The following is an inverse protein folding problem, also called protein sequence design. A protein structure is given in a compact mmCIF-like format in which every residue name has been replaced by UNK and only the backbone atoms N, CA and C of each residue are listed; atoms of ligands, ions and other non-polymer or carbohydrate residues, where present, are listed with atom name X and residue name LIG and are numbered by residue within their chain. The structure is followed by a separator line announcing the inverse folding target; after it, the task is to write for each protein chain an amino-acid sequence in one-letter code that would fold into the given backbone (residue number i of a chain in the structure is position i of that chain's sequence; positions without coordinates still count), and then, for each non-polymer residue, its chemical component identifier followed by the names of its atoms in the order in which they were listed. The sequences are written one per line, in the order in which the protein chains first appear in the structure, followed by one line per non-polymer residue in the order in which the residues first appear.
data_IF_675316809230
#
_entry.id   IF_675316809230
#
_cell.length_a   1.000
_cell.length_b   1.000
_cell.length_c   1.000
_cell.angle_alpha   90.00
_cell.angle_beta   90.00
_cell.angle_gamma   90.00
#
_symmetry.space_group_name_H-M   'P 1'
#
loop_
_entity.id
_entity.type
_entity.pdbx_description
1 polymer ?
#
# COMPACT_ATOMS: atom_id res chain seq x y z
N UNK A 1 -0.94 2.62 18.43
CA UNK A 1 -0.42 1.06 18.39
C UNK A 1 0.54 1.28 16.98
N UNK A 2 1.40 0.50 16.89
CA UNK A 2 1.74 0.10 15.24
C UNK A 2 0.76 -0.39 15.06
N UNK A 3 0.04 -0.55 13.54
CA UNK A 3 -0.76 -1.48 13.10
C UNK A 3 -0.19 -2.39 12.05
N UNK A 4 1.19 -2.98 12.85
CA UNK A 4 1.65 -3.93 12.50
C UNK A 4 0.85 -5.06 11.71
N UNK A 5 1.28 -5.94 10.46
CA UNK A 5 0.30 -6.52 9.95
C UNK A 5 1.06 -8.33 10.70
N UNK A 6 0.61 -9.20 11.10
CA UNK A 6 0.56 -10.11 12.09
C UNK A 6 1.71 -11.34 10.99
N UNK A 7 2.47 -11.28 11.47
CA UNK A 7 3.63 -12.02 10.55
C UNK A 7 3.27 -13.61 10.29
N UNK A 8 2.38 -14.05 10.42
CA UNK A 8 1.61 -15.03 10.38
C UNK A 8 0.56 -15.24 8.74
N UNK A 9 0.23 -13.69 8.58
CA UNK A 9 -0.84 -13.49 7.77
C UNK A 9 0.07 -13.00 6.66
N UNK A 10 1.65 -12.35 6.83
CA UNK A 10 2.70 -12.58 5.46
C UNK A 10 3.42 -13.66 5.17
N UNK A 11 3.44 -14.56 6.10
CA UNK A 11 4.37 -15.68 5.57
C UNK A 11 2.91 -16.32 5.05
N UNK A 12 1.71 -16.27 5.04
CA UNK A 12 0.76 -17.64 5.00
C UNK A 12 0.39 -16.88 3.29
N UNK A 13 1.00 -14.97 2.40
CA UNK A 13 0.49 -14.91 1.35
C UNK A 13 1.56 -15.05 0.47
N UNK A 14 2.51 -15.46 1.31
CA UNK A 14 3.81 -15.42 0.27
C UNK A 14 4.01 -17.20 -0.02
N UNK A 15 3.68 -18.12 1.14
CA UNK A 15 3.28 -19.45 0.36
C UNK A 15 2.14 -20.00 -0.14
N UNK A 16 1.06 -18.72 -0.10
CA UNK A 16 -0.07 -19.19 -1.37
C UNK A 16 -0.21 -18.62 -2.25
N UNK A 17 0.35 -17.36 -2.64
CA UNK A 17 0.37 -16.80 -3.53
C UNK A 17 1.64 -16.56 -4.52
N UNK A 18 3.08 -16.72 -3.57
CA UNK A 18 4.63 -16.00 -4.88
C UNK A 18 5.20 -17.43 -4.49
N UNK A 19 5.31 -18.57 -3.66
CA UNK A 19 6.14 -19.29 -3.84
C UNK A 19 5.51 -20.68 -4.80
N UNK A 20 6.38 -20.97 -5.94
CA UNK A 20 6.22 -21.83 -6.55
C UNK A 20 5.83 -23.12 -6.04
N UNK A 21 7.54 -23.37 -5.39
CA UNK A 21 7.32 -24.92 -4.48
C UNK A 21 7.16 -24.37 -2.87
N UNK A 22 6.71 -25.89 -2.69
CA UNK A 22 5.58 -25.59 -1.41
C UNK A 22 6.81 -26.25 -0.27
N UNK A 23 8.21 -26.54 -1.03
CA UNK A 23 9.19 -26.50 0.10
C UNK A 23 9.99 -25.25 0.15
N UNK A 24 9.66 -24.16 -0.29
CA UNK A 24 10.26 -23.06 -0.12
C UNK A 24 9.80 -22.28 1.12
N UNK A 25 11.06 -21.81 1.85
CA UNK A 25 10.67 -21.06 3.23
C UNK A 25 11.68 -20.28 3.51
N UNK A 26 10.69 -18.86 4.37
CA UNK A 26 11.07 -17.44 4.72
C UNK A 26 11.46 -17.20 6.20
N UNK A 27 12.47 -16.61 6.29
CA UNK A 27 13.20 -16.54 7.42
C UNK A 27 11.89 -15.94 8.65
N UNK A 28 12.39 -16.00 9.66
CA UNK A 28 11.38 -15.10 10.95
C UNK A 28 12.21 -13.46 10.33
N UNK A 29 13.37 -13.00 10.63
CA UNK A 29 13.95 -11.94 9.96
C UNK A 29 13.87 -11.46 8.57
N UNK A 30 13.47 -12.10 7.80
CA UNK A 30 13.13 -11.57 6.60
C UNK A 30 11.50 -11.12 6.68
N UNK A 31 10.63 -11.85 7.25
CA UNK A 31 9.18 -11.40 7.71
C UNK A 31 9.17 -10.11 8.45
N UNK A 32 10.03 -10.09 9.01
CA UNK A 32 9.88 -8.85 10.02
C UNK A 32 10.17 -7.41 8.90
N UNK A 33 10.90 -7.92 7.93
CA UNK A 33 11.62 -6.57 6.79
C UNK A 33 10.57 -6.45 6.00
N UNK A 34 9.78 -7.69 5.49
CA UNK A 34 8.49 -7.31 4.94
C UNK A 34 7.47 -6.74 5.80
N UNK A 35 7.30 -6.32 6.96
CA UNK A 35 6.40 -5.95 7.73
C UNK A 35 6.27 -4.36 7.35
N UNK A 36 7.31 -4.11 7.92
CA UNK A 36 8.05 -2.88 7.40
C UNK A 36 7.73 -2.53 5.69
N UNK A 37 8.68 -3.19 5.09
CA UNK A 37 8.08 -2.84 3.45
C UNK A 37 6.83 -2.59 3.15
N UNK A 38 5.90 -3.86 3.90
CA UNK A 38 4.18 -3.34 3.12
C UNK A 38 3.72 -2.17 4.03
N UNK A 39 4.26 -2.00 4.87
CA UNK A 39 3.86 -0.68 5.75
C UNK A 39 4.29 0.50 4.88
N UNK A 40 5.75 0.48 4.60
CA UNK A 40 5.98 1.75 3.47
C UNK A 40 5.02 1.92 2.05
N UNK A 41 4.60 0.51 1.56
CA UNK A 41 4.26 0.33 0.57
C UNK A 41 2.78 0.95 0.63
N UNK A 42 1.97 0.42 1.70
CA UNK A 42 0.69 1.23 2.04
C UNK A 42 0.31 2.41 2.51
N UNK A 43 1.26 2.98 3.03
CA UNK A 43 1.06 4.01 3.52
C UNK A 43 2.01 5.47 2.14
N UNK A 44 2.78 4.54 1.02
CA UNK A 44 3.42 5.52 -0.25
C UNK A 44 1.71 5.48 -0.80
N UNK A 45 1.01 4.68 -0.86
CA UNK A 45 -0.31 4.13 -1.84
C UNK A 45 -1.16 5.18 -1.50
N UNK A 46 -1.03 5.53 0.10
CA UNK A 46 -2.08 6.67 0.87
C UNK A 46 -2.05 7.74 0.44
N UNK A 47 -0.28 8.27 0.72
CA UNK A 47 -0.08 9.42 0.59
C UNK A 47 -0.24 9.83 -0.79
N UNK A 48 0.07 9.40 -1.94
CA UNK A 48 0.01 9.48 -3.27
C UNK A 48 -1.78 10.10 -3.30
N UNK A 49 -2.53 9.00 -3.00
CA UNK A 49 -3.33 8.74 -3.52
C UNK A 49 -4.41 10.02 -3.23
N UNK A 50 -3.89 10.80 -1.84
CA UNK A 50 -4.64 11.76 -1.51
C UNK A 50 -3.76 13.10 -2.44
N UNK A 51 -2.47 13.40 -1.94
CA UNK A 51 -1.95 14.44 -2.96
C UNK A 51 -2.83 14.48 -4.92
N UNK A 52 -2.64 12.98 -5.44
CA UNK A 52 -3.39 13.27 -6.40
C UNK A 52 -4.87 13.83 -6.44
N UNK A 53 -5.75 13.64 -5.04
CA UNK A 53 -6.55 14.38 -5.35
C UNK A 53 -6.92 15.60 -4.88
N UNK A 54 -5.88 16.04 -3.83
CA UNK A 54 -5.65 17.42 -3.75
C UNK A 54 -5.24 18.22 -4.90
N UNK A 55 -4.67 17.56 -5.68
CA UNK A 55 -4.11 18.03 -6.96
C UNK A 55 -5.49 18.28 -7.90
N UNK A 56 -6.20 17.34 -8.20
CA UNK A 56 -7.18 17.51 -9.24
C UNK A 56 -8.19 18.37 -8.56
N UNK A 57 -8.54 18.82 -7.08
CA UNK A 57 -9.22 19.18 -6.34
C UNK A 57 -8.71 20.98 -6.49
N UNK A 58 -7.48 21.19 -6.48
CA UNK A 58 -6.75 22.74 -6.93
C UNK A 58 -7.74 23.20 -8.14
N UNK A 59 -6.99 22.27 -9.12
CA UNK A 59 -7.57 22.59 -10.89
C UNK A 59 -8.74 23.11 -10.95
N UNK A 60 -9.91 22.82 -9.92
CA UNK A 60 -11.36 22.60 -9.79
C UNK A 60 -12.41 23.43 -8.96
N UNK A 61 -11.60 24.59 -9.12
CA UNK A 61 -12.35 26.00 -8.19
C UNK A 61 -13.55 25.37 -7.88
N UNK A 62 -13.97 24.69 -6.76
CA UNK A 62 -15.15 24.75 -5.95
C UNK A 62 -15.48 23.77 -5.07
N UNK A 63 -15.82 24.55 -3.61
CA UNK A 63 -16.22 24.41 -2.40
C UNK A 63 -15.33 23.44 -1.07
N UNK A 64 -15.09 24.47 -0.36
CA UNK A 64 -15.56 24.34 1.08
C UNK A 64 -16.28 22.80 1.79
N UNK A 65 -15.03 22.47 2.86
CA UNK A 65 -15.34 21.64 3.74
C UNK A 65 -15.58 19.88 3.37
N UNK A 66 -15.30 19.46 2.37
CA UNK A 66 -15.26 18.19 2.26
C UNK A 66 -14.02 17.38 3.03
N UNK A 67 -14.30 16.62 3.95
CA UNK A 67 -13.62 15.56 4.32
C UNK A 67 -12.80 14.42 3.01
N UNK A 68 -11.68 14.65 3.27
CA UNK A 68 -10.43 13.75 2.15
C UNK A 68 -11.29 12.11 2.09
N UNK A 69 -11.73 12.00 1.40
CA UNK A 69 -12.86 10.51 0.95
C UNK A 69 -11.80 10.18 0.03
N UNK A 70 -11.13 9.10 0.40
CA UNK A 70 -10.48 8.28 -1.13
C UNK A 70 -11.76 7.26 -1.85
N UNK A 71 -11.30 7.29 -2.97
CA UNK A 71 -12.01 6.34 -3.72
C UNK A 71 -10.77 5.53 -4.74
N UNK A 72 -11.56 4.17 -5.37
CA UNK A 72 -10.62 3.01 -5.72
C UNK A 72 -9.98 3.87 -6.96
N UNK A 73 -10.52 4.59 -7.57
CA UNK A 73 -10.03 5.98 -8.76
C UNK A 73 -8.96 6.93 -8.23
N UNK A 74 -9.09 7.26 -7.02
CA UNK A 74 -7.75 7.61 -6.57
C UNK A 74 -6.78 6.75 -6.59
N UNK A 75 -6.23 5.72 -6.33
CA UNK A 75 -5.45 4.66 -6.23
C UNK A 75 -5.25 4.13 -7.39
N UNK A 76 -5.87 4.14 -8.41
CA UNK A 76 -5.68 3.76 -9.80
C UNK A 76 -5.14 4.44 -10.35
N UNK A 77 -5.33 5.90 -10.53
CA UNK A 77 -4.14 6.76 -11.31
C UNK A 77 -2.86 6.67 -10.69
N UNK A 78 -2.77 6.47 -9.42
CA UNK A 78 -1.29 6.44 -8.76
C UNK A 78 -0.62 5.19 -8.42
N UNK A 79 -1.17 4.37 -8.80
CA UNK A 79 -0.67 2.43 -8.87
C UNK A 79 0.31 2.44 -9.63
N UNK A 80 -0.07 3.02 -11.12
CA UNK A 80 1.15 3.05 -12.52
C UNK A 80 2.83 3.21 -11.72
N UNK A 81 2.92 4.30 -11.17
CA UNK A 81 4.07 4.98 -10.77
C UNK A 81 4.58 3.92 -8.92
N UNK A 82 3.43 3.61 -8.40
CA UNK A 82 3.27 3.22 -7.50
C UNK A 82 4.43 1.74 -7.71
N UNK A 83 4.06 0.82 -8.37
CA UNK A 83 4.15 0.07 -8.77
C UNK A 83 5.73 -0.21 -9.53
N UNK A 84 6.53 1.18 -10.01
CA UNK A 84 7.23 1.23 -11.01
C UNK A 84 8.52 1.62 -10.18
N UNK A 85 8.20 2.11 -8.81
CA UNK A 85 9.07 2.93 -7.89
C UNK A 85 9.83 1.21 -6.84
N UNK A 86 9.02 0.09 -6.75
CA UNK A 86 8.59 -0.94 -5.36
C UNK A 86 9.10 -2.31 -6.34
#
# INVERSE_FOLDING_TARGET
MPNSIPSDTIARIFQTCSFKDDSTRITESTLSLVDAYLEVFVREALLRSIENKEQVKSEHQDQLGDQVVLTHKDLERVSGLLLLDM
#
